data_IF_656449851442
#
_entry.id   IF_656449851442
#
_cell.length_a   1.000
_cell.length_b   1.000
_cell.length_c   1.000
_cell.angle_alpha   90.00
_cell.angle_beta   90.00
_cell.angle_gamma   90.00
#
_symmetry.space_group_name_H-M   'P 1'
#
loop_
_entity.id
_entity.type
_entity.pdbx_description
1 polymer ?
#
# COMPACT_ATOMS: atom_id res chain seq x y z
N UNK A 1 33.09 66.84 -4.32
CA UNK A 1 32.16 66.19 -3.57
C UNK A 1 30.64 65.49 -4.10
N UNK A 2 30.83 64.26 -3.94
CA UNK A 2 30.04 63.00 -4.85
C UNK A 2 29.28 62.62 -3.24
N UNK A 3 27.60 63.39 -3.91
CA UNK A 3 26.91 62.77 -2.84
C UNK A 3 25.83 61.65 -3.44
N UNK A 4 26.40 60.75 -2.82
CA UNK A 4 25.39 59.07 -3.44
C UNK A 4 23.86 58.89 -2.64
N UNK A 5 23.25 59.61 -3.41
CA UNK A 5 21.67 59.37 -2.87
C UNK A 5 21.47 58.20 -3.11
N UNK A 6 21.75 57.08 -2.20
CA UNK A 6 20.99 55.72 -1.78
C UNK A 6 19.90 55.77 -1.81
N UNK A 7 19.13 55.15 -3.18
CA UNK A 7 17.60 55.48 -3.24
C UNK A 7 16.94 54.30 -2.22
N UNK A 8 16.33 54.36 -1.70
CA UNK A 8 15.01 53.55 -1.01
C UNK A 8 14.36 52.49 -1.89
N UNK A 9 14.39 52.87 -2.84
CA UNK A 9 13.71 51.77 -4.35
C UNK A 9 14.20 50.49 -4.44
N UNK A 10 15.46 50.42 -4.70
CA UNK A 10 16.52 49.13 -4.70
C UNK A 10 16.01 48.21 -3.79
N UNK A 11 16.04 48.55 -2.15
CA UNK A 11 16.12 47.70 -1.37
C UNK A 11 14.30 46.76 -1.45
N UNK A 12 13.24 48.21 -1.58
CA UNK A 12 11.71 47.14 -1.61
C UNK A 12 11.49 46.29 -2.48
N UNK A 13 12.39 45.87 -3.71
CA UNK A 13 12.78 44.88 -5.21
C UNK A 13 13.26 43.99 -4.55
N UNK A 14 14.20 44.01 -3.73
CA UNK A 14 15.47 42.79 -3.35
C UNK A 14 14.52 42.23 -2.14
N UNK A 15 13.88 43.09 -1.57
CA UNK A 15 13.14 42.49 -0.18
C UNK A 15 11.85 41.93 -0.90
N UNK A 16 11.16 42.19 -1.88
CA UNK A 16 9.88 41.23 -2.53
C UNK A 16 10.36 39.85 -3.51
N UNK A 17 11.35 39.94 -3.85
CA UNK A 17 12.46 38.56 -4.97
C UNK A 17 12.69 37.42 -3.68
N UNK A 18 13.08 37.86 -2.55
CA UNK A 18 13.53 37.18 -1.63
C UNK A 18 11.99 36.72 -0.90
N UNK A 19 11.44 37.56 -0.66
CA UNK A 19 9.85 37.04 0.17
C UNK A 19 9.45 35.64 -1.26
N UNK A 20 9.39 36.14 -2.27
CA UNK A 20 8.69 34.58 -2.82
C UNK A 20 9.27 34.04 -3.10
N UNK A 21 10.88 34.13 -3.15
CA UNK A 21 11.61 32.82 -3.05
C UNK A 21 11.60 32.22 -1.74
N UNK A 22 11.32 32.80 -0.95
CA UNK A 22 10.17 32.34 0.67
C UNK A 22 9.60 31.46 0.64
N UNK A 23 8.49 32.54 0.29
CA UNK A 23 6.63 31.35 -0.28
C UNK A 23 6.58 30.56 -0.67
N UNK A 24 7.63 30.72 -2.32
CA UNK A 24 7.93 29.46 -2.93
C UNK A 24 8.36 28.45 -2.15
N UNK A 25 9.34 28.29 -1.78
CA UNK A 25 10.20 27.57 -0.70
C UNK A 25 9.40 27.09 -0.01
N UNK A 26 8.58 27.69 1.10
CA UNK A 26 7.97 27.38 2.00
C UNK A 26 6.46 26.62 1.21
N UNK A 27 6.25 26.74 -0.02
CA UNK A 27 5.04 26.31 -0.55
C UNK A 27 5.92 25.09 -0.82
N UNK A 28 6.87 24.62 -1.53
CA UNK A 28 7.66 23.29 -1.86
C UNK A 28 8.38 22.70 -0.70
N UNK A 29 8.09 23.18 0.47
CA UNK A 29 8.54 22.69 1.64
C UNK A 29 6.98 21.40 2.22
N UNK A 30 5.58 22.22 2.01
CA UNK A 30 4.61 21.82 2.69
C UNK A 30 4.20 20.66 1.92
N UNK A 31 4.46 20.80 0.28
CA UNK A 31 4.59 19.97 -0.53
C UNK A 31 5.20 18.24 -0.30
N UNK A 32 6.16 18.93 0.25
CA UNK A 32 7.53 17.51 0.38
C UNK A 32 7.36 17.03 1.58
N UNK A 33 7.18 17.80 2.89
CA UNK A 33 6.89 17.02 3.92
C UNK A 33 5.99 15.96 4.66
N UNK A 34 7.04 14.89 3.96
CA UNK A 34 6.14 12.98 4.39
C UNK A 34 5.40 13.05 5.59
N UNK A 35 3.71 12.52 5.33
CA UNK A 35 3.11 11.91 6.73
C UNK A 35 3.87 11.84 7.49
N UNK A 36 3.03 12.08 8.34
CA UNK A 36 3.79 11.13 9.61
C UNK A 36 3.84 9.39 9.48
N UNK A 37 4.51 8.91 9.96
CA UNK A 37 4.27 7.74 9.49
C UNK A 37 4.90 6.77 10.50
N UNK A 38 3.68 6.08 10.72
CA UNK A 38 3.47 4.74 12.19
C UNK A 38 3.25 3.21 11.30
N UNK A 39 3.74 2.41 12.22
CA UNK A 39 3.69 1.37 12.01
C UNK A 39 3.18 0.27 13.18
N UNK A 40 2.05 -0.65 13.07
CA UNK A 40 1.71 -1.25 13.97
C UNK A 40 1.91 -2.45 13.96
N UNK A 41 2.82 -3.51 15.10
CA UNK A 41 2.88 -4.85 15.16
C UNK A 41 1.70 -5.46 15.52
N UNK A 42 1.94 -6.39 14.72
CA UNK A 42 0.43 -7.82 15.28
C UNK A 42 1.29 -8.78 14.95
N UNK A 43 0.30 -9.41 16.63
CA UNK A 43 0.93 -11.07 16.19
C UNK A 43 -0.01 -11.63 15.99
N UNK A 44 0.91 -12.75 15.20
CA UNK A 44 0.25 -13.54 14.25
C UNK A 44 0.28 -15.31 14.84
N UNK A 45 -1.31 -15.88 14.84
CA UNK A 45 -1.52 -16.91 15.52
C UNK A 45 -0.54 -17.82 14.39
N UNK A 46 -0.30 -17.88 13.38
CA UNK A 46 0.69 -18.63 12.45
C UNK A 46 1.47 -18.37 11.77
N UNK A 47 2.89 -18.90 11.45
CA UNK A 47 4.02 -18.88 11.20
C UNK A 47 3.70 -18.27 8.96
N UNK A 48 3.72 -17.20 8.68
CA UNK A 48 3.51 -16.99 7.00
C UNK A 48 4.51 -17.33 6.58
N UNK A 49 5.76 -17.61 7.08
CA UNK A 49 6.98 -17.56 6.31
C UNK A 49 7.01 -18.75 5.39
N UNK A 50 6.22 -19.94 5.93
CA UNK A 50 6.06 -21.25 5.45
C UNK A 50 4.44 -20.97 4.23
N UNK A 51 5.09 -21.17 2.78
CA UNK A 51 4.16 -20.74 1.34
C UNK A 51 3.09 -21.62 1.86
N UNK A 52 3.05 -23.02 2.28
CA UNK A 52 2.00 -24.12 2.31
C UNK A 52 1.16 -23.65 3.74
N UNK A 53 1.34 -22.93 4.63
CA UNK A 53 0.48 -22.03 6.15
C UNK A 53 -0.34 -20.83 5.39
N UNK A 54 0.63 -20.35 3.87
CA UNK A 54 0.20 -19.30 3.80
C UNK A 54 -1.08 -19.35 2.65
N UNK A 55 -0.93 -20.76 1.93
CA UNK A 55 -1.74 -21.03 1.05
C UNK A 55 -3.04 -21.62 1.92
N UNK A 56 -2.76 -22.50 2.82
CA UNK A 56 -4.21 -22.83 3.76
C UNK A 56 -4.85 -22.15 4.14
N UNK A 57 -4.66 -20.97 4.14
CA UNK A 57 -4.94 -19.33 5.27
C UNK A 57 -5.36 -18.45 4.70
N UNK A 58 -5.26 -18.64 2.78
CA UNK A 58 -5.79 -18.19 1.65
C UNK A 58 -7.05 -18.65 1.18
N UNK A 59 -7.77 -17.91 1.29
CA UNK A 59 -9.57 -18.57 0.43
C UNK A 59 -8.83 -18.05 -1.15
N UNK A 60 -8.40 -17.04 -1.47
CA UNK A 60 -8.23 -16.31 -3.18
C UNK A 60 -6.44 -16.11 -3.42
N UNK A 61 -6.20 -16.66 -3.92
CA UNK A 61 -4.43 -16.46 -4.54
C UNK A 61 -4.60 -16.19 -5.72
N UNK A 62 -4.15 -14.99 -6.35
CA UNK A 62 -4.25 -14.54 -7.83
C UNK A 62 -2.83 -13.37 -8.15
N UNK A 63 -2.92 -13.83 -9.23
CA UNK A 63 -1.80 -12.67 -10.02
C UNK A 63 -2.80 -11.38 -10.20
N UNK A 64 -2.73 -9.57 -9.89
CA UNK A 64 -3.74 -8.79 -10.07
C UNK A 64 -2.91 -7.35 -10.32
N UNK A 65 -3.05 -7.07 -11.05
CA UNK A 65 -2.80 -5.21 -10.98
C UNK A 65 -3.61 -4.26 -11.02
N UNK A 66 -2.95 -3.57 -9.91
CA UNK A 66 -3.67 -2.17 -9.12
C UNK A 66 -4.13 -1.36 -9.96
N UNK A 67 -5.30 -1.09 -9.87
CA UNK A 67 -5.93 0.08 -11.52
C UNK A 67 -6.01 1.06 -10.82
N UNK A 68 -6.50 1.48 -9.24
CA UNK A 68 -7.19 2.45 -8.50
C UNK A 68 -7.59 2.48 -6.90
N UNK A 69 -6.89 2.94 -6.26
CA UNK A 69 -7.59 3.21 -5.14
C UNK A 69 -9.09 3.56 -4.94
N UNK A 70 -9.79 2.50 -4.57
CA UNK A 70 -11.40 2.65 -4.55
C UNK A 70 -11.89 3.32 -3.47
N UNK A 71 -11.19 3.33 -2.14
CA UNK A 71 -11.60 3.97 -1.23
C UNK A 71 -11.22 3.75 0.23
N UNK A 72 -11.26 3.80 1.54
CA UNK A 72 -10.45 4.08 2.64
C UNK A 72 -12.33 3.49 3.47
N UNK A 73 -11.81 2.33 4.74
CA UNK A 73 -12.87 2.08 5.87
C UNK A 73 -12.18 1.48 6.77
N UNK A 74 -12.53 1.59 7.95
CA UNK A 74 -12.30 1.29 9.19
C UNK A 74 -12.98 0.59 9.84
N UNK A 75 -12.34 -0.87 9.82
CA UNK A 75 -13.40 -2.05 10.31
C UNK A 75 -13.16 -2.24 11.95
N UNK A 76 -11.76 -1.78 12.42
CA UNK A 76 -11.62 -1.13 13.72
C UNK A 76 -10.87 -0.23 14.04
N UNK A 77 -10.17 -0.29 15.16
CA UNK A 77 -9.15 1.29 14.90
C UNK A 77 -8.18 1.54 14.17
N UNK A 78 -8.07 0.28 13.47
CA UNK A 78 -7.00 0.63 11.81
C UNK A 78 -7.79 1.38 10.77
N UNK A 79 -7.10 2.09 10.26
CA UNK A 79 -7.88 2.45 8.91
C UNK A 79 -7.74 0.84 7.97
N UNK A 80 -7.92 1.03 6.96
CA UNK A 80 -7.88 0.14 6.06
C UNK A 80 -8.52 0.58 4.49
N UNK A 81 -7.57 0.29 3.51
CA UNK A 81 -7.68 0.87 2.16
C UNK A 81 -8.06 0.03 1.16
N UNK A 82 -9.36 0.18 0.83
CA UNK A 82 -9.42 -0.41 -0.91
C UNK A 82 -8.80 0.25 -1.75
N UNK A 83 -8.89 -1.59 -3.12
CA UNK A 83 -8.02 -0.99 -4.26
C UNK A 83 -9.01 -2.03 -5.44
N UNK A 84 -9.12 -1.58 -6.40
CA UNK A 84 -9.68 -1.60 -7.42
C UNK A 84 -8.73 -2.61 -8.48
N UNK A 85 -8.55 -4.01 -8.46
CA UNK A 85 -7.49 -4.40 -8.82
C UNK A 85 -8.10 -5.54 -10.01
N UNK A 86 -7.43 -5.49 -11.44
CA UNK A 86 -7.45 -6.25 -12.01
C UNK A 86 -6.91 -7.83 -12.08
N UNK A 87 -7.43 -9.10 -11.93
CA UNK A 87 -7.08 -10.60 -12.00
C UNK A 87 -6.31 -10.39 -13.29
N UNK A 88 -5.04 -10.77 -13.14
CA UNK A 88 -4.31 -11.45 -14.49
C UNK A 88 -4.76 -12.99 -14.39
N UNK A 89 -4.29 -13.56 -13.52
CA UNK A 89 -4.47 -15.09 -13.50
C UNK A 89 -4.94 -15.56 -12.03
N UNK A 90 -6.01 -16.07 -11.99
CA UNK A 90 -6.11 -16.91 -10.81
C UNK A 90 -5.17 -18.39 -10.46
N UNK A 91 -5.07 -18.52 -9.22
CA UNK A 91 -4.13 -19.68 -8.68
C UNK A 91 -5.11 -20.38 -8.01
N UNK A 92 -5.55 -19.77 -7.13
CA UNK A 92 -6.52 -20.48 -6.32
C UNK A 92 -7.95 -19.66 -5.87
N UNK A 93 -8.78 -20.72 -5.84
CA UNK A 93 -10.57 -19.96 -5.61
C UNK A 93 -10.94 -19.57 -7.06
N UNK A 94 -11.81 -18.79 -7.32
CA UNK A 94 -12.63 -18.18 -8.81
C UNK A 94 -12.70 -17.07 -9.41
N UNK A 95 -11.74 -16.43 -8.89
CA UNK A 95 -11.59 -14.53 -9.24
C UNK A 95 -11.44 -14.54 -10.92
N UNK A 96 -12.35 -13.50 -11.41
CA UNK A 96 -11.66 -12.73 -12.58
C UNK A 96 -12.40 -11.57 -12.57
N UNK A 97 -12.62 -10.98 -13.73
CA UNK A 97 -12.26 -9.50 -14.06
C UNK A 97 -11.77 -8.33 -13.11
N UNK A 98 -12.26 -7.32 -12.19
CA UNK A 98 -12.06 -6.04 -11.77
C UNK A 98 -12.23 -6.82 -9.80
N UNK A 99 -11.99 -7.07 -9.38
CA UNK A 99 -12.18 -7.64 -7.54
C UNK A 99 -11.99 -6.30 -6.92
N UNK A 100 -12.50 -5.99 -5.51
CA UNK A 100 -11.86 -5.29 -4.48
C UNK A 100 -11.00 -5.95 -3.40
N UNK A 101 -9.82 -5.36 -3.38
CA UNK A 101 -8.97 -5.95 -2.68
C UNK A 101 -8.83 -4.51 -1.65
N UNK A 102 -8.78 -5.02 0.20
CA UNK A 102 -8.72 -4.89 0.58
C UNK A 102 -7.23 -4.74 1.52
N UNK A 103 -6.35 -3.57 1.76
CA UNK A 103 -5.24 -4.01 2.63
C UNK A 103 -5.31 -3.68 3.87
N UNK A 104 -4.84 -4.04 5.09
CA UNK A 104 -4.88 -3.07 6.41
C UNK A 104 -3.70 -2.22 6.70
N UNK A 105 -4.16 -1.04 7.00
CA UNK A 105 -3.11 0.41 6.23
C UNK A 105 -3.94 1.06 5.85
N UNK A 106 -3.70 2.63 6.05
CA UNK A 106 -4.05 3.70 5.15
C UNK A 106 -3.72 4.95 5.88
N UNK A 107 -4.53 5.92 5.51
CA UNK A 107 -4.76 7.66 6.27
C UNK A 107 -5.46 7.48 7.69
N UNK A 108 -5.11 7.51 8.97
CA UNK A 108 -6.46 8.49 9.25
C UNK A 108 -6.64 9.83 9.66
N UNK A 109 -7.83 9.83 10.28
CA UNK A 109 -8.56 11.51 10.51
C UNK A 109 -7.21 12.74 10.47
N UNK A 110 -6.24 12.26 11.28
CA UNK A 110 -4.96 12.91 11.32
C UNK A 110 -4.37 13.15 9.92
N UNK A 111 -4.48 12.58 8.93
CA UNK A 111 -4.07 12.67 7.26
C UNK A 111 -2.49 11.81 7.89
N UNK A 112 -2.54 11.06 8.84
CA UNK A 112 -1.10 9.71 9.06
C UNK A 112 -1.32 8.64 8.56
N UNK A 113 -0.09 8.57 7.87
CA UNK A 113 0.07 6.91 7.67
C UNK A 113 0.21 6.24 7.87
N UNK A 114 -0.82 5.22 8.97
CA UNK A 114 -0.52 4.24 9.59
C UNK A 114 -0.57 2.67 8.67
N UNK A 115 0.42 2.05 8.69
CA UNK A 115 1.20 0.85 8.18
C UNK A 115 0.62 -0.47 9.05
N UNK A 116 0.81 -1.88 8.21
CA UNK A 116 0.41 -2.83 9.59
C UNK A 116 2.00 -3.54 8.96
N UNK A 117 2.89 -4.01 10.09
CA UNK A 117 4.62 -4.35 9.63
C UNK A 117 5.23 -3.85 8.84
N UNK A 118 4.43 -2.42 8.93
CA UNK A 118 5.44 -1.78 7.58
C UNK A 118 5.31 -2.12 6.13
N UNK A 119 4.45 -2.89 6.52
CA UNK A 119 3.99 -2.95 4.64
C UNK A 119 3.49 -2.18 4.33
N UNK A 120 4.18 -1.40 3.14
CA UNK A 120 3.99 -0.16 2.36
C UNK A 120 1.80 -0.45 1.56
N UNK A 121 1.44 0.57 0.98
CA UNK A 121 0.21 0.73 0.42
C UNK A 121 0.09 0.17 -0.81
N UNK A 122 -0.38 -1.13 -1.36
CA UNK A 122 -0.29 -0.99 -2.93
C UNK A 122 -0.66 0.15 -3.28
N UNK A 123 0.19 -0.03 -4.54
CA UNK A 123 0.18 1.03 -5.93
C UNK A 123 -0.54 0.90 -6.81
N UNK A 124 -0.99 1.82 -7.67
CA UNK A 124 -1.82 1.94 -8.91
C UNK A 124 -0.80 1.77 -9.78
N UNK A 125 -1.00 0.70 -11.00
CA UNK A 125 0.02 0.21 -11.90
C UNK A 125 0.83 -0.91 -11.78
N UNK A 126 0.98 -0.94 -10.40
CA UNK A 126 1.83 -2.36 -9.94
C UNK A 126 0.92 -4.02 -10.27
N UNK A 127 1.48 -5.02 -10.40
CA UNK A 127 1.53 -6.07 -10.49
C UNK A 127 2.09 -7.02 -9.31
N UNK A 128 0.93 -7.72 -8.55
CA UNK A 128 0.71 -8.37 -7.31
C UNK A 128 0.92 -9.76 -7.41
N UNK A 129 1.34 -10.47 -6.78
CA UNK A 129 0.56 -11.95 -6.22
C UNK A 129 -0.16 -12.29 -4.78
N UNK A 130 -1.41 -11.87 -5.19
CA UNK A 130 -2.05 -11.56 -3.77
C UNK A 130 -2.40 -13.04 -2.98
N UNK A 131 -2.72 -13.39 -2.03
CA UNK A 131 -3.32 -14.08 -1.51
C UNK A 131 -4.11 -13.48 -0.07
N UNK A 132 -5.68 -13.83 -0.31
CA UNK A 132 -6.07 -13.16 0.50
C UNK A 132 -7.49 -13.88 1.24
N UNK A 133 -8.13 -13.36 2.06
CA UNK A 133 -9.47 -14.04 2.98
C UNK A 133 -10.97 -13.29 2.01
N UNK A 134 -11.40 -13.82 2.09
CA UNK A 134 -12.69 -12.92 1.52
C UNK A 134 -13.91 -12.59 2.46
N UNK A 135 -13.85 -11.32 2.73
CA UNK A 135 -14.72 -10.72 3.85
C UNK A 135 -16.02 -10.63 3.33
N UNK A 136 -17.25 -11.99 3.69
CA UNK A 136 -18.88 -11.74 2.66
C UNK A 136 -19.36 -10.74 3.60
N UNK A 137 -19.21 -10.10 5.01
CA UNK A 137 -19.99 -9.09 4.79
C UNK A 137 -19.85 -7.49 4.36
N UNK A 138 -18.22 -7.13 3.52
CA UNK A 138 -17.98 -6.36 3.33
C UNK A 138 -17.81 -6.27 1.40
N UNK A 139 -18.20 -7.47 1.19
CA UNK A 139 -18.03 -8.01 -0.25
C UNK A 139 -16.27 -7.61 -0.69
N UNK A 140 -15.63 -7.76 -0.42
CA UNK A 140 -14.40 -8.23 -0.34
C UNK A 140 -13.16 -8.85 -0.27
N UNK A 141 -12.18 -8.60 -0.75
CA UNK A 141 -10.40 -9.53 -0.27
C UNK A 141 -9.34 -9.14 0.16
N UNK A 142 -9.36 -9.08 1.20
CA UNK A 142 -8.31 -8.64 2.32
C UNK A 142 -7.19 -9.54 2.39
N UNK A 143 -6.10 -8.94 2.20
CA UNK A 143 -4.62 -9.37 1.89
C UNK A 143 -4.59 -9.85 3.15
N UNK A 144 -3.84 -11.16 3.23
CA UNK A 144 -2.85 -11.55 4.50
C UNK A 144 -1.66 -10.97 4.65
N UNK A 145 -1.63 -9.89 5.98
CA UNK A 145 -0.57 -9.03 6.37
C UNK A 145 0.91 -10.09 5.66
N UNK A 146 1.48 -9.14 6.08
CA UNK A 146 3.04 -9.50 5.78
C UNK A 146 3.47 -9.90 4.38
N UNK A 147 2.63 -11.11 3.90
CA UNK A 147 3.09 -11.93 2.97
C UNK A 147 2.24 -12.24 1.63
N UNK A 148 0.93 -11.31 1.84
CA UNK A 148 -0.63 -11.75 1.24
C UNK A 148 -0.28 -10.90 0.06
N UNK A 149 0.76 -9.70 -0.37
CA UNK A 149 0.90 -8.68 -1.57
C UNK A 149 2.31 -8.93 -2.30
N UNK A 150 3.04 -9.72 -2.70
CA UNK A 150 4.12 -9.98 -3.04
C UNK A 150 4.40 -8.95 -4.38
N UNK A 151 5.16 -8.23 -4.32
CA UNK A 151 5.24 -6.93 -5.78
C UNK A 151 6.21 -8.26 -6.96
N UNK A 152 5.72 -7.89 -8.29
CA UNK A 152 6.22 -8.65 -9.44
C UNK A 152 6.70 -7.97 -10.56
N UNK A 153 8.14 -7.90 -10.45
CA UNK A 153 8.74 -6.50 -10.87
C UNK A 153 9.60 -7.17 -12.19
N UNK A 154 9.33 -8.45 -12.27
CA UNK A 154 10.05 -8.84 -13.69
C UNK A 154 8.92 -10.49 -14.41
N UNK A 155 9.32 -11.11 -15.57
CA UNK A 155 7.85 -11.90 -16.01
C UNK A 155 9.17 -13.00 -15.56
N UNK A 156 10.51 -13.13 -15.01
CA UNK A 156 10.85 -14.22 -14.51
C UNK A 156 10.87 -14.82 -12.92
N UNK A 157 10.76 -13.13 -12.08
CA UNK A 157 10.17 -13.57 -11.05
C UNK A 157 9.02 -13.65 -10.54
N UNK A 158 7.92 -13.39 -11.75
CA UNK A 158 6.52 -13.71 -11.58
C UNK A 158 6.70 -15.17 -12.01
N UNK A 159 7.54 -16.00 -12.49
CA UNK A 159 6.92 -17.63 -13.33
C UNK A 159 7.62 -17.69 -11.96
N UNK A 160 8.85 -17.59 -11.37
CA UNK A 160 9.42 -18.67 -10.59
C UNK A 160 8.45 -18.42 -8.49
N UNK A 161 7.74 -17.10 -8.86
CA UNK A 161 6.86 -17.42 -7.26
C UNK A 161 5.15 -17.84 -7.73
N UNK A 162 5.21 -18.13 -8.91
CA UNK A 162 3.83 -18.21 -9.42
C UNK A 162 3.95 -20.30 -8.97
N UNK A 163 5.20 -20.52 -9.77
CA UNK A 163 5.65 -21.94 -9.77
C UNK A 163 5.54 -22.34 -8.17
N UNK A 164 6.39 -21.49 -7.52
CA UNK A 164 6.15 -21.90 -6.16
C UNK A 164 4.89 -22.27 -5.21
N UNK A 165 4.09 -20.67 -5.35
CA UNK A 165 2.84 -20.87 -5.06
C UNK A 165 1.87 -22.10 -5.11
N UNK A 166 1.75 -22.14 -6.50
CA UNK A 166 1.31 -23.19 -7.34
C UNK A 166 1.41 -24.70 -6.36
N UNK A 167 2.69 -24.76 -6.03
CA UNK A 167 2.95 -26.15 -5.54
C UNK A 167 2.76 -25.85 -4.05
N UNK A 168 2.85 -25.32 -3.94
CA UNK A 168 2.24 -24.61 -1.92
C UNK A 168 0.83 -24.88 -1.71
N UNK A 169 -0.36 -24.43 -2.59
CA UNK A 169 -1.52 -24.89 -3.29
C UNK A 169 -1.77 -26.17 -2.97
N UNK A 170 -1.18 -27.00 -3.48
CA UNK A 170 -1.12 -28.53 -3.90
C UNK A 170 -0.84 -29.11 -2.14
N UNK A 171 0.18 -28.59 -1.69
CA UNK A 171 0.62 -29.30 -0.16
C UNK A 171 0.33 -28.21 0.82
N UNK A 172 -0.63 -27.47 0.91
CA UNK A 172 -1.56 -26.97 1.84
C UNK A 172 -1.87 -27.23 2.77
N UNK A 173 -1.45 -26.17 4.12
CA UNK A 173 -1.78 -26.83 5.29
C UNK A 173 -3.00 -26.37 5.69
N UNK A 174 -3.90 -26.82 5.90
CA UNK A 174 -5.37 -26.53 6.61
C UNK A 174 -5.00 -25.72 7.63
N UNK A 175 -5.24 -24.46 7.87
CA UNK A 175 -5.50 -23.79 8.92
C UNK A 175 -6.55 -24.15 10.03
N UNK A 176 -6.19 -24.93 10.82
CA UNK A 176 -7.22 -25.47 11.98
C UNK A 176 -6.94 -24.31 13.31
N UNK A 177 -8.23 -23.52 13.37
CA UNK A 177 -8.23 -22.65 15.06
C UNK A 177 -8.09 -23.65 15.95
N UNK A 178 -7.44 -23.11 16.90
CA UNK A 178 -7.39 -23.91 18.16
C UNK A 178 -8.48 -23.86 18.99
N UNK A 179 -9.20 -24.71 19.23
CA UNK A 179 -10.79 -24.48 20.14
C UNK A 179 -10.25 -24.09 21.30
#
# INVERSE_FOLDING_TARGET
MFSIKCGKKTWLFTGAILFLAAVSNFILFQFIKEPDQQSVHINMVTDLNDPRKLAGLAENIFVGKVISQAGTKSLSQLPETQFNVEVIQNIKGNLSGTVLVNQQGGYNQDQELVLVENDPLLKPGHTYLFSTRYLQQEDWHTVIPIHGDVPLKSTSELQAKILNIKKAVQQQIQFQPEK
#
